data_IF_328814657522
#
_entry.id   IF_328814657522
#
_cell.length_a   1.000
_cell.length_b   1.000
_cell.length_c   1.000
_cell.angle_alpha   90.00
_cell.angle_beta   90.00
_cell.angle_gamma   90.00
#
_symmetry.space_group_name_H-M   'P 1'
#
loop_
_entity.id
_entity.type
_entity.pdbx_description
1 polymer ?
#
# COMPACT_ATOMS: atom_id res chain seq x y z
N UNK A 1 -113.73 38.85 0.68
CA UNK A 1 -113.51 37.16 1.12
C UNK A 1 -111.88 37.03 0.80
N UNK A 2 -111.02 36.47 1.60
CA UNK A 2 -109.71 35.73 2.04
C UNK A 2 -108.47 36.69 0.80
N UNK A 3 -107.83 37.40 1.57
CA UNK A 3 -106.42 37.87 1.07
C UNK A 3 -105.46 36.85 1.14
N UNK A 4 -105.08 36.05 -0.12
CA UNK A 4 -103.96 34.50 0.27
C UNK A 4 -102.52 35.70 0.55
N UNK A 5 -101.78 35.20 1.37
CA UNK A 5 -100.64 36.14 1.81
C UNK A 5 -99.14 35.74 0.75
N UNK A 6 -99.10 36.89 0.24
CA UNK A 6 -97.49 37.19 -0.79
C UNK A 6 -96.36 36.63 0.31
N UNK A 7 -96.31 36.93 1.21
CA UNK A 7 -94.95 36.85 1.87
C UNK A 7 -94.51 35.28 1.75
N UNK A 8 -95.10 33.94 1.72
CA UNK A 8 -94.77 33.00 1.48
C UNK A 8 -93.92 32.50 0.64
N UNK A 9 -94.11 32.93 -1.02
CA UNK A 9 -93.85 32.74 -2.29
C UNK A 9 -92.52 33.46 -1.95
N UNK A 10 -92.32 34.82 -1.33
CA UNK A 10 -91.09 35.55 -1.63
C UNK A 10 -89.86 34.56 -0.34
N UNK A 11 -90.59 34.15 0.51
CA UNK A 11 -89.78 33.50 1.29
C UNK A 11 -89.22 31.73 1.01
N UNK A 12 -89.92 31.50 0.56
CA UNK A 12 -89.43 29.96 -0.80
C UNK A 12 -88.38 30.31 -1.63
N UNK A 13 -88.94 31.17 -2.54
CA UNK A 13 -87.76 31.80 -3.77
C UNK A 13 -86.56 31.71 -2.95
N UNK A 14 -86.24 32.80 -2.07
CA UNK A 14 -85.31 33.18 -1.41
C UNK A 14 -84.37 32.14 -0.73
N UNK A 15 -84.96 31.08 0.04
CA UNK A 15 -84.25 30.10 0.48
C UNK A 15 -84.04 29.00 -0.28
N UNK A 16 -84.73 28.60 -1.63
CA UNK A 16 -84.05 27.81 -2.66
C UNK A 16 -82.86 28.42 -4.02
N UNK A 17 -82.76 29.77 -3.54
CA UNK A 17 -82.09 31.11 -4.16
C UNK A 17 -80.34 30.77 -3.53
N UNK A 18 -80.67 30.88 -2.06
CA UNK A 18 -79.92 30.47 -0.81
C UNK A 18 -78.87 29.51 -0.89
N UNK A 19 -79.89 28.13 -1.36
CA UNK A 19 -79.58 26.61 -1.24
C UNK A 19 -78.55 26.63 -2.57
N UNK A 20 -79.51 27.12 -3.65
CA UNK A 20 -78.45 26.81 -5.17
C UNK A 20 -76.97 27.80 -5.00
N UNK A 21 -76.63 28.75 -4.25
CA UNK A 21 -75.92 29.89 -4.15
C UNK A 21 -74.77 28.85 -3.54
N UNK A 22 -75.38 27.97 -2.24
CA UNK A 22 -74.61 27.07 -1.23
C UNK A 22 -74.23 25.89 -2.19
N UNK A 23 -74.54 25.19 -2.94
CA UNK A 23 -74.09 24.27 -3.35
C UNK A 23 -73.10 24.32 -4.54
N UNK A 24 -73.52 25.85 -5.53
CA UNK A 24 -72.81 26.36 -6.46
C UNK A 24 -71.59 26.94 -6.04
N UNK A 25 -71.43 27.24 -4.77
CA UNK A 25 -69.75 27.91 -4.01
C UNK A 25 -69.30 26.30 -3.78
N UNK A 26 -70.08 24.93 -3.21
CA UNK A 26 -69.34 24.03 -3.27
C UNK A 26 -68.58 23.37 -4.08
N UNK A 27 -69.32 22.92 -5.17
CA UNK A 27 -68.87 22.76 -6.76
C UNK A 27 -67.78 23.85 -7.08
N UNK A 28 -67.99 24.94 -6.67
CA UNK A 28 -66.69 25.44 -7.20
C UNK A 28 -65.55 25.53 -6.48
N UNK A 29 -65.72 25.58 -5.18
CA UNK A 29 -64.77 24.55 -4.48
C UNK A 29 -64.14 23.55 -4.82
N UNK A 30 -64.77 22.76 -5.16
CA UNK A 30 -64.46 21.07 -5.24
C UNK A 30 -63.68 21.54 -7.01
N UNK A 31 -64.00 22.12 -7.83
CA UNK A 31 -63.48 22.31 -8.88
C UNK A 31 -61.92 23.32 -9.11
N UNK A 32 -62.09 24.08 -7.86
CA UNK A 32 -60.66 24.93 -7.69
C UNK A 32 -59.97 24.15 -6.95
N UNK A 33 -60.41 23.05 -5.89
CA UNK A 33 -58.82 22.37 -5.40
C UNK A 33 -58.45 20.76 -6.20
N UNK A 34 -59.71 20.65 -7.26
CA UNK A 34 -59.04 19.74 -8.07
C UNK A 34 -57.64 19.33 -8.78
N UNK A 35 -57.58 20.68 -9.47
CA UNK A 35 -56.06 21.05 -10.57
C UNK A 35 -54.99 21.11 -9.28
N UNK A 36 -55.30 21.50 -8.00
CA UNK A 36 -54.27 21.32 -7.06
C UNK A 36 -53.82 20.13 -6.70
N UNK A 37 -54.67 18.87 -6.26
CA UNK A 37 -54.49 17.82 -6.06
C UNK A 37 -53.89 16.81 -7.54
N UNK A 38 -54.01 17.26 -8.95
CA UNK A 38 -53.57 16.74 -9.95
C UNK A 38 -52.21 17.30 -10.11
N UNK A 39 -51.48 18.75 -9.65
CA UNK A 39 -50.10 19.01 -9.92
C UNK A 39 -48.87 18.33 -9.43
N UNK A 40 -49.17 17.48 -8.37
CA UNK A 40 -48.26 16.72 -7.51
C UNK A 40 -47.60 15.67 -8.51
N UNK A 41 -47.56 16.06 -10.25
CA UNK A 41 -46.55 14.95 -10.56
C UNK A 41 -45.71 15.40 -9.60
N UNK A 42 -44.91 14.29 -9.17
CA UNK A 42 -43.24 13.95 -8.33
C UNK A 42 -42.50 13.99 -9.88
N UNK A 43 -42.12 14.88 -10.73
CA UNK A 43 -41.05 15.04 -11.46
C UNK A 43 -39.99 13.79 -11.08
N UNK A 44 -39.94 12.76 -11.58
CA UNK A 44 -38.49 12.23 -10.66
C UNK A 44 -37.63 12.78 -10.92
N UNK A 45 -36.40 13.05 -10.52
CA UNK A 45 -35.35 14.19 -10.33
C UNK A 45 -34.37 13.48 -11.43
N UNK A 46 -34.33 14.22 -12.69
CA UNK A 46 -32.89 13.65 -13.90
C UNK A 46 -31.79 13.26 -12.80
N UNK A 47 -31.65 11.77 -12.21
CA UNK A 47 -30.57 11.62 -11.86
C UNK A 47 -29.39 11.56 -13.38
N UNK A 48 -29.13 12.28 -13.13
CA UNK A 48 -27.83 13.00 -13.67
C UNK A 48 -26.39 12.09 -13.15
N UNK A 49 -26.27 11.14 -13.18
CA UNK A 49 -25.05 10.40 -13.51
C UNK A 49 -24.18 11.29 -13.71
N UNK A 50 -23.20 11.96 -12.80
CA UNK A 50 -22.25 12.90 -12.91
C UNK A 50 -20.89 12.02 -13.23
N UNK A 51 -21.08 11.07 -13.40
CA UNK A 51 -19.29 10.44 -13.59
C UNK A 51 -19.58 9.10 -14.62
N UNK A 52 -18.41 9.02 -14.88
CA UNK A 52 -18.48 7.85 -16.15
C UNK A 52 -18.35 6.52 -14.78
N UNK A 53 -18.28 5.35 -15.49
CA UNK A 53 -17.98 4.51 -15.02
C UNK A 53 -16.66 3.58 -15.63
N UNK A 54 -15.40 3.59 -15.37
CA UNK A 54 -14.06 3.41 -16.10
C UNK A 54 -13.54 2.06 -15.75
N UNK A 55 -13.72 0.77 -16.25
CA UNK A 55 -13.24 -0.30 -16.32
C UNK A 55 -11.47 -0.23 -15.80
N UNK A 56 -11.30 -0.56 -14.72
CA UNK A 56 -9.52 -1.16 -14.45
C UNK A 56 -9.05 -2.50 -14.96
N UNK A 57 -8.05 -2.25 -15.49
CA UNK A 57 -7.26 -3.57 -15.01
C UNK A 57 -5.48 -3.84 -15.04
N UNK A 58 -5.23 -4.20 -14.70
CA UNK A 58 -4.07 -4.75 -13.98
C UNK A 58 -3.25 -6.11 -14.66
N UNK A 59 -1.91 -6.12 -15.46
CA UNK A 59 -0.95 -7.19 -15.53
C UNK A 59 0.13 -6.95 -15.08
N UNK A 60 0.16 -7.46 -13.84
CA UNK A 60 1.35 -7.93 -12.54
C UNK A 60 2.35 -8.76 -13.32
N UNK A 61 2.53 -9.44 -14.33
CA UNK A 61 3.57 -10.03 -14.86
C UNK A 61 4.89 -9.60 -14.91
N UNK A 62 5.33 -8.07 -14.80
CA UNK A 62 5.92 -7.43 -15.06
C UNK A 62 6.83 -6.96 -13.43
N UNK A 63 5.94 -7.20 -12.28
CA UNK A 63 5.81 -6.57 -11.06
C UNK A 63 6.97 -6.93 -10.20
N UNK A 64 7.53 -8.19 -10.91
CA UNK A 64 8.58 -9.02 -9.63
C UNK A 64 7.73 -8.95 -8.12
N UNK A 65 6.79 -8.72 -8.50
CA UNK A 65 5.77 -9.36 -7.11
C UNK A 65 5.37 -10.78 -6.96
N UNK A 66 5.64 -12.02 -7.12
CA UNK A 66 5.68 -13.40 -6.93
C UNK A 66 4.91 -13.74 -5.45
N UNK A 67 3.81 -14.22 -5.64
CA UNK A 67 3.28 -14.77 -4.30
C UNK A 67 2.28 -13.67 -3.46
N UNK A 68 2.21 -12.17 -4.07
CA UNK A 68 1.56 -11.64 -3.80
C UNK A 68 -0.15 -11.41 -4.08
N UNK A 69 -0.65 -12.51 -4.61
CA UNK A 69 -1.87 -13.06 -5.54
C UNK A 69 -3.32 -12.66 -4.73
N UNK A 70 -2.77 -12.76 -3.02
CA UNK A 70 -3.84 -12.48 -2.41
C UNK A 70 -3.99 -11.04 -1.85
N UNK A 71 -3.28 -10.06 -2.18
CA UNK A 71 -3.04 -9.12 -1.67
C UNK A 71 -4.15 -8.14 -2.60
N UNK A 72 -4.63 -7.23 -2.45
CA UNK A 72 -5.18 -5.94 -3.27
C UNK A 72 -4.61 -4.75 -3.73
N UNK A 73 -4.58 -4.09 -4.83
CA UNK A 73 -4.08 -2.99 -5.55
C UNK A 73 -5.03 -1.56 -5.15
N UNK A 74 -4.15 -0.31 -5.15
CA UNK A 74 -4.97 0.84 -5.13
C UNK A 74 -5.08 1.76 -6.30
N UNK A 75 -5.61 2.04 -7.19
CA UNK A 75 -5.33 3.31 -8.11
C UNK A 75 -5.56 4.92 -7.29
N UNK A 76 -5.08 5.78 -7.55
CA UNK A 76 -5.25 6.92 -7.40
C UNK A 76 -5.54 8.35 -8.45
N UNK A 77 -6.55 8.84 -9.14
CA UNK A 77 -6.40 9.56 -9.82
C UNK A 77 -6.76 11.10 -9.26
N UNK A 78 -5.71 11.77 -10.08
CA UNK A 78 -5.28 12.64 -10.04
C UNK A 78 -6.06 13.92 -10.69
N UNK A 79 -7.16 14.65 -10.59
CA UNK A 79 -7.71 15.76 -11.62
C UNK A 79 -6.46 16.92 -11.97
N UNK A 80 -6.14 17.15 -13.36
CA UNK A 80 -5.09 18.00 -13.46
C UNK A 80 -5.85 19.66 -13.20
N UNK A 81 -6.94 19.50 -13.06
CA UNK A 81 -7.79 20.66 -12.61
C UNK A 81 -7.67 21.49 -11.28
N UNK A 82 -7.15 20.24 -10.41
CA UNK A 82 -6.80 20.59 -9.26
C UNK A 82 -8.10 20.36 -8.65
N UNK A 83 -7.67 19.13 -7.16
CA UNK A 83 -9.03 19.05 -6.56
C UNK A 83 -8.16 17.96 -5.30
N UNK A 84 -8.98 17.09 -5.00
CA UNK A 84 -8.73 16.22 -4.18
C UNK A 84 -8.85 14.44 -4.97
N UNK A 85 -7.15 13.62 -4.70
CA UNK A 85 -7.27 12.48 -5.52
C UNK A 85 -8.27 11.60 -5.30
N UNK A 86 -8.57 10.81 -6.59
CA UNK A 86 -10.07 9.76 -6.39
C UNK A 86 -9.25 8.56 -6.11
N UNK A 87 -9.29 7.71 -5.06
CA UNK A 87 -9.05 6.36 -4.06
C UNK A 87 -9.54 5.59 -4.38
N UNK A 88 -9.29 4.66 -5.31
CA UNK A 88 -10.07 3.03 -5.63
C UNK A 88 -9.51 1.69 -4.93
N UNK A 89 -9.80 1.17 -4.15
CA UNK A 89 -9.18 0.16 -3.99
C UNK A 89 -9.50 -0.88 -4.24
N UNK A 90 -8.53 -1.55 -4.89
CA UNK A 90 -8.66 -2.93 -5.46
C UNK A 90 -8.41 -4.39 -4.94
N UNK A 91 -9.73 -4.57 -4.31
CA UNK A 91 -10.03 -5.92 -3.89
C UNK A 91 -9.48 -7.06 -4.38
N UNK A 92 -9.71 -7.25 -5.68
CA UNK A 92 -9.40 -8.07 -6.74
C UNK A 92 -8.18 -6.97 -7.43
N UNK A 93 -7.13 -7.39 -7.31
CA UNK A 93 -6.03 -6.26 -7.88
C UNK A 93 -5.68 -6.24 -9.19
N UNK A 94 -6.52 -7.41 -9.96
CA UNK A 94 -6.60 -7.54 -11.70
C UNK A 94 -7.68 -6.51 -12.15
N UNK A 95 -8.84 -6.15 -11.76
CA UNK A 95 -9.78 -5.88 -11.97
C UNK A 95 -10.59 -4.76 -10.71
N UNK A 96 -11.22 -3.60 -11.17
CA UNK A 96 -12.49 -2.66 -10.65
C UNK A 96 -12.87 -1.78 -11.45
N UNK A 97 -13.75 -1.21 -10.51
CA UNK A 97 -14.54 -0.28 -11.53
C UNK A 97 -14.10 1.36 -10.47
N UNK A 98 -14.22 2.25 -11.49
CA UNK A 98 -13.71 3.86 -11.00
C UNK A 98 -14.74 4.56 -11.39
N UNK A 99 -15.22 5.42 -10.30
CA UNK A 99 -16.75 6.47 -10.82
C UNK A 99 -16.18 7.87 -10.88
N UNK A 100 -15.58 8.20 -12.20
CA UNK A 100 -14.75 9.01 -12.45
C UNK A 100 -15.84 10.52 -13.09
N UNK A 101 -15.70 11.47 -12.71
CA UNK A 101 -16.45 13.00 -13.34
C UNK A 101 -15.58 13.21 -14.28
N UNK A 102 -16.61 13.85 -15.02
CA UNK A 102 -15.84 14.30 -16.38
C UNK A 102 -14.25 15.61 -16.29
N UNK A 103 -13.58 15.36 -17.25
CA UNK A 103 -12.57 16.12 -16.52
C UNK A 103 -10.66 15.08 -17.14
N UNK A 104 -9.99 15.81 -17.02
CA UNK A 104 -8.60 15.14 -17.07
C UNK A 104 -7.95 14.65 -16.00
N UNK A 105 -7.49 13.70 -16.03
CA UNK A 105 -6.84 13.12 -14.80
C UNK A 105 -5.35 12.75 -15.29
N UNK A 106 -4.32 12.23 -14.26
CA UNK A 106 -2.97 11.75 -14.10
C UNK A 106 -3.73 10.26 -13.48
N UNK A 107 -3.00 9.04 -13.30
CA UNK A 107 -3.68 8.30 -12.52
C UNK A 107 -2.21 7.40 -12.15
N UNK A 108 -2.33 7.05 -10.57
CA UNK A 108 -1.27 5.71 -10.43
C UNK A 108 -1.75 4.38 -9.62
N UNK A 109 -1.14 3.58 -9.88
CA UNK A 109 -1.55 2.11 -9.78
C UNK A 109 -0.46 1.02 -8.95
N UNK A 110 -0.48 1.14 -7.49
CA UNK A 110 0.53 0.32 -6.87
C UNK A 110 -0.21 -0.95 -5.97
N UNK A 111 0.15 -1.95 -5.99
CA UNK A 111 -0.09 -2.63 -5.17
C UNK A 111 -0.38 -2.73 -3.18
N UNK A 112 -1.03 -3.64 -3.45
CA UNK A 112 -1.53 -3.44 -1.47
C UNK A 112 -2.43 -1.70 -1.32
N UNK A 113 -2.68 -1.54 -0.26
CA UNK A 113 -3.15 0.00 0.30
C UNK A 113 -2.00 0.71 0.96
N UNK A 114 -2.66 1.75 0.87
CA UNK A 114 -1.60 2.45 1.74
C UNK A 114 -0.90 2.09 3.25
N UNK A 115 -1.89 1.22 4.27
CA UNK A 115 -1.69 1.15 4.93
C UNK A 115 -1.34 -0.96 5.37
N UNK A 116 -1.29 -0.96 4.77
CA UNK A 116 -0.88 -2.94 4.53
C UNK A 116 0.72 -3.30 3.77
N UNK A 117 1.58 -2.24 3.86
CA UNK A 117 2.71 -1.77 3.91
C UNK A 117 3.36 -2.04 5.47
N UNK A 118 4.35 -2.94 5.86
CA UNK A 118 4.79 -3.35 7.49
C UNK A 118 6.14 -1.97 7.19
N UNK A 119 6.75 -1.42 5.96
CA UNK A 119 8.18 -1.10 6.26
C UNK A 119 8.02 0.09 5.19
N UNK A 120 7.26 0.54 4.52
CA UNK A 120 6.78 1.47 3.55
C UNK A 120 5.71 2.80 4.44
N UNK A 121 6.04 3.87 4.23
CA UNK A 121 4.68 4.98 4.35
C UNK A 121 4.54 5.72 2.67
N UNK A 122 3.78 6.40 3.37
CA UNK A 122 3.60 7.11 1.79
C UNK A 122 2.76 9.03 2.72
N UNK A 123 3.48 10.08 1.74
CA UNK A 123 3.38 11.18 1.94
C UNK A 123 3.25 11.56 0.19
N UNK A 124 2.47 13.02 0.54
CA UNK A 124 2.47 14.18 -0.49
C UNK A 124 1.12 13.40 -1.28
N UNK A 125 0.30 12.42 -0.86
CA UNK A 125 -0.87 12.32 -1.75
C UNK A 125 -1.67 12.62 -1.94
N UNK A 126 -1.58 14.12 -1.92
CA UNK A 126 -2.28 15.11 -2.68
C UNK A 126 -2.44 15.79 -3.54
N UNK A 127 -1.07 15.14 -4.20
CA UNK A 127 -0.70 15.66 -5.79
C UNK A 127 0.11 14.44 -6.18
N UNK A 128 -0.03 14.44 -7.64
CA UNK A 128 0.57 13.80 -8.67
C UNK A 128 1.83 13.73 -8.64
N UNK A 129 2.80 14.44 -8.30
CA UNK A 129 4.15 14.94 -9.05
C UNK A 129 4.57 14.94 -7.36
N UNK A 130 3.92 14.65 -6.51
CA UNK A 130 4.38 14.51 -4.70
C UNK A 130 4.27 13.37 -4.34
N UNK A 131 3.55 12.48 -4.74
CA UNK A 131 3.14 11.30 -4.33
C UNK A 131 4.29 10.34 -3.94
N UNK A 132 4.69 9.96 -2.83
CA UNK A 132 6.21 9.81 -2.86
C UNK A 132 6.01 8.39 -1.18
N UNK A 133 6.60 7.01 -1.67
CA UNK A 133 6.50 6.18 -0.92
C UNK A 133 8.03 6.34 -0.09
N UNK A 134 8.12 5.85 0.93
CA UNK A 134 9.43 5.83 2.19
C UNK A 134 9.77 5.34 3.05
N UNK A 135 10.45 5.06 2.99
CA UNK A 135 10.70 3.66 4.26
C UNK A 135 10.75 4.07 5.55
N UNK A 136 9.69 3.20 6.28
CA UNK A 136 9.55 3.62 7.88
C UNK A 136 10.86 3.38 8.58
N UNK A 137 11.18 4.30 9.39
CA UNK A 137 12.49 4.79 10.07
C UNK A 137 12.23 3.98 11.68
N UNK A 138 13.23 3.34 11.83
CA UNK A 138 13.22 2.33 13.04
C UNK A 138 13.68 3.23 14.07
N UNK A 139 13.25 3.55 14.76
CA UNK A 139 14.13 4.26 16.14
C UNK A 139 15.21 3.81 16.85
N UNK A 140 16.39 4.09 16.43
CA UNK A 140 17.49 3.63 17.22
C UNK A 140 18.00 4.66 18.29
N UNK A 141 17.64 4.01 19.71
CA UNK A 141 17.89 5.01 20.44
C UNK A 141 18.83 5.44 20.76
N UNK A 142 20.24 4.58 20.54
CA UNK A 142 21.22 4.43 20.44
C UNK A 142 22.09 5.37 19.64
N UNK A 143 22.00 5.56 18.29
CA UNK A 143 22.91 6.45 17.58
C UNK A 143 22.10 7.43 17.21
N UNK A 144 22.50 8.80 16.66
CA UNK A 144 22.13 10.16 16.08
C UNK A 144 21.73 9.39 14.51
N UNK A 145 21.94 8.60 14.39
CA UNK A 145 21.80 8.07 12.61
C UNK A 145 20.54 7.44 12.11
N UNK A 146 19.84 7.98 11.61
CA UNK A 146 18.24 7.27 11.38
C UNK A 146 18.54 5.98 10.16
N UNK A 147 18.42 4.99 10.30
CA UNK A 147 18.32 3.91 10.85
C UNK A 147 16.89 3.51 9.69
N UNK A 148 16.84 2.82 8.80
CA UNK A 148 15.67 2.32 7.79
C UNK A 148 15.82 0.95 7.79
N UNK A 149 14.11 0.33 8.18
CA UNK A 149 14.42 -0.59 7.87
C UNK A 149 14.20 -0.83 6.42
N UNK A 150 14.41 -2.39 5.37
CA UNK A 150 14.05 -2.65 4.28
C UNK A 150 12.44 -2.58 3.84
N UNK A 151 12.61 -1.52 2.85
CA UNK A 151 11.20 -1.56 2.58
C UNK A 151 10.56 -3.02 1.67
N UNK A 152 9.10 -3.31 2.21
CA UNK A 152 8.53 -4.19 1.08
C UNK A 152 9.04 -3.76 -0.16
N UNK A 153 8.29 -5.20 -1.27
CA UNK A 153 8.27 -4.80 -3.15
C UNK A 153 7.06 -3.73 -2.68
N UNK A 154 7.32 -2.79 -3.81
CA UNK A 154 6.47 -1.78 -4.45
C UNK A 154 6.83 -1.73 -6.01
N UNK A 155 5.44 -2.18 -6.77
CA UNK A 155 5.45 -1.71 -7.98
C UNK A 155 4.22 -0.79 -8.48
N UNK A 156 4.86 -0.36 -9.61
CA UNK A 156 3.73 0.66 -9.74
C UNK A 156 3.66 0.68 -11.31
N UNK A 157 2.47 1.36 -11.59
CA UNK A 157 1.92 1.96 -13.27
C UNK A 157 1.41 3.51 -13.14
N UNK A 158 1.75 3.91 -14.28
CA UNK A 158 1.35 5.52 -14.17
C UNK A 158 0.71 5.73 -15.31
N UNK A 159 -0.24 6.37 -15.77
CA UNK A 159 -1.07 6.76 -16.89
C UNK A 159 -1.14 8.32 -16.74
N UNK A 160 -0.36 9.21 -17.95
CA UNK A 160 -1.00 10.22 -17.66
C UNK A 160 -1.88 10.58 -18.69
N UNK A 161 -2.49 11.72 -18.41
CA UNK A 161 -3.72 12.01 -20.02
C UNK A 161 -4.69 11.24 -19.75
N UNK A 162 -5.29 10.99 -18.86
CA UNK A 162 -6.86 10.32 -18.96
C UNK A 162 -7.69 11.18 -19.32
N UNK A 163 -8.65 11.25 -20.16
CA UNK A 163 -10.31 11.83 -20.35
C UNK A 163 -10.78 11.43 -19.78
N UNK A 164 -12.13 12.14 -19.19
CA UNK A 164 -13.28 11.29 -19.26
C UNK A 164 -14.25 12.32 -19.38
N UNK A 165 -14.50 12.30 -20.86
CA UNK A 165 -15.79 13.52 -21.82
C UNK A 165 -17.04 13.34 -21.25
N UNK A 166 -18.08 13.84 -21.31
CA UNK A 166 -19.40 13.87 -21.09
C UNK A 166 -19.95 12.92 -21.87
N UNK A 167 -19.67 12.60 -22.87
CA UNK A 167 -20.40 11.06 -23.88
C UNK A 167 -20.15 9.66 -22.66
N UNK A 168 -18.80 9.55 -21.84
CA UNK A 168 -18.50 8.18 -21.20
C UNK A 168 -19.50 8.64 -19.70
N UNK A 169 -20.16 9.79 -19.68
CA UNK A 169 -21.05 9.71 -18.21
C UNK A 169 -22.68 9.11 -18.72
N UNK A 170 -22.74 8.15 -17.21
CA UNK A 170 -23.83 7.19 -17.65
C UNK A 170 -25.28 7.59 -18.40
N UNK A 171 -25.42 8.80 -18.90
CA UNK A 171 -26.09 10.13 -19.74
C UNK A 171 -26.31 9.79 -20.78
N UNK A 172 -26.13 8.74 -21.77
CA UNK A 172 -26.00 8.84 -23.02
C UNK A 172 -27.58 8.20 -23.36
N UNK A 173 -29.18 8.66 -22.86
CA UNK A 173 -30.38 8.98 -23.64
C UNK A 173 -30.32 8.94 -24.38
N UNK A 174 -30.10 7.66 -25.88
CA UNK A 174 -31.02 7.92 -26.65
C UNK A 174 -32.35 7.67 -27.07
N UNK A 175 -32.82 8.58 -27.93
CA UNK A 175 -34.41 9.16 -27.78
C UNK A 175 -34.31 7.65 -28.95
N UNK A 176 -35.77 7.10 -28.83
CA UNK A 176 -36.44 6.13 -29.53
C UNK A 176 -36.42 6.30 -30.91
N UNK A 177 -36.64 7.32 -31.36
CA UNK A 177 -37.15 8.13 -32.60
C UNK A 177 -36.07 7.98 -33.39
N UNK A 178 -35.10 7.40 -33.91
CA UNK A 178 -33.98 7.25 -34.76
C UNK A 178 -33.67 5.60 -34.97
N UNK A 179 -33.91 4.83 -35.23
CA UNK A 179 -33.70 3.71 -35.89
C UNK A 179 -32.24 4.18 -36.84
N UNK A 180 -31.25 4.27 -36.46
CA UNK A 180 -29.89 4.70 -36.96
C UNK A 180 -28.96 4.56 -36.43
N UNK A 181 -28.72 2.49 -36.85
CA UNK A 181 -27.22 2.20 -35.48
C UNK A 181 -26.17 2.99 -35.48
N UNK A 182 -25.83 3.30 -34.12
CA UNK A 182 -24.77 4.18 -33.65
C UNK A 182 -24.14 3.16 -32.48
N UNK A 183 -23.57 2.31 -32.95
CA UNK A 183 -22.62 1.34 -32.19
C UNK A 183 -22.13 2.61 -31.12
N UNK A 184 -22.07 1.95 -29.34
CA UNK A 184 -21.01 1.64 -28.74
C UNK A 184 -21.00 3.31 -27.52
N UNK A 185 -21.80 2.40 -26.74
CA UNK A 185 -21.12 2.92 -25.11
C UNK A 185 -19.55 2.41 -24.76
N UNK A 186 -18.93 3.24 -25.24
CA UNK A 186 -17.42 3.17 -25.44
C UNK A 186 -16.96 2.83 -24.04
N UNK A 187 -16.92 1.06 -23.67
CA UNK A 187 -16.81 0.97 -22.55
C UNK A 187 -15.00 1.51 -22.10
N UNK A 188 -15.23 2.25 -21.44
CA UNK A 188 -13.95 2.89 -20.99
C UNK A 188 -13.05 2.58 -19.87
N UNK A 189 -11.97 2.20 -20.34
CA UNK A 189 -10.91 1.05 -19.71
C UNK A 189 -10.12 1.68 -19.54
N UNK A 190 -8.84 1.50 -18.81
CA UNK A 190 -7.59 1.30 -18.08
C UNK A 190 -7.10 0.32 -18.29
N UNK A 191 -5.48 0.03 -19.04
CA UNK A 191 -4.90 -1.13 -18.27
C UNK A 191 -3.49 -0.30 -17.91
N UNK A 192 -3.13 -1.32 -16.40
CA UNK A 192 -2.12 -0.64 -15.88
C UNK A 192 -1.48 -1.95 -16.27
N UNK A 193 0.23 -2.02 -16.60
CA UNK A 193 1.14 -2.83 -15.97
C UNK A 193 2.44 -2.34 -15.50
N UNK A 194 2.80 -2.86 -13.93
CA UNK A 194 2.85 -2.03 -12.70
C UNK A 194 4.84 -2.60 -13.12
N UNK A 195 5.72 -2.12 -12.85
CA UNK A 195 6.93 -1.90 -12.68
C UNK A 195 7.45 -2.23 -11.38
N UNK A 196 8.56 -2.88 -10.81
CA UNK A 196 9.30 -2.82 -9.39
C UNK A 196 9.92 -1.58 -9.71
N UNK A 197 9.41 -0.81 -8.45
CA UNK A 197 10.08 0.61 -8.21
C UNK A 197 11.27 0.58 -7.13
N UNK A 198 11.38 -0.93 -6.05
CA UNK A 198 11.70 -1.61 -5.57
C UNK A 198 12.85 -2.45 -6.19
N UNK A 199 14.30 -2.04 -5.95
CA UNK A 199 15.37 -3.25 -6.63
C UNK A 199 16.49 -3.97 -4.89
N UNK A 200 16.32 -5.03 -5.56
CA UNK A 200 16.84 -6.53 -4.33
C UNK A 200 18.22 -5.93 -4.18
N UNK A 201 18.86 -6.25 -3.08
CA UNK A 201 20.19 -6.01 -3.14
C UNK A 201 20.57 -7.35 -2.41
N UNK A 202 21.68 -7.93 -2.87
CA UNK A 202 21.93 -8.96 -2.52
C UNK A 202 23.43 -8.92 -2.16
N UNK A 203 23.70 -9.28 -0.86
CA UNK A 203 25.22 -8.67 -0.48
C UNK A 203 25.96 -10.72 -0.05
N UNK A 204 27.17 -10.35 -0.45
CA UNK A 204 28.06 -11.24 0.31
C UNK A 204 29.20 -10.46 0.71
N UNK A 205 29.62 -11.35 2.14
CA UNK A 205 30.63 -10.92 2.72
C UNK A 205 31.95 -11.59 2.72
N UNK A 206 33.06 -11.73 2.36
CA UNK A 206 33.98 -12.80 2.61
C UNK A 206 34.73 -12.32 3.83
N UNK A 207 34.64 -13.14 4.96
CA UNK A 207 34.52 -13.14 6.30
C UNK A 207 36.36 -13.71 6.49
N UNK A 208 37.11 -13.43 7.18
CA UNK A 208 38.56 -14.28 7.77
C UNK A 208 38.20 -14.37 9.69
N UNK A 209 38.17 -15.74 10.01
CA UNK A 209 37.65 -16.23 11.21
C UNK A 209 36.11 -16.32 11.09
N UNK A 210 35.45 -17.13 9.94
CA UNK A 210 33.82 -17.15 10.19
C UNK A 210 33.52 -18.25 10.96
N UNK A 211 34.24 -18.67 11.84
CA UNK A 211 33.64 -19.69 12.85
C UNK A 211 33.46 -19.53 13.79
N UNK A 212 34.38 -17.93 14.42
CA UNK A 212 33.60 -17.88 15.38
C UNK A 212 32.57 -16.07 15.48
N UNK A 213 31.74 -16.17 13.75
CA UNK A 213 30.70 -15.41 13.50
C UNK A 213 29.67 -16.41 14.57
N UNK A 214 28.60 -15.74 15.31
CA UNK A 214 27.41 -16.15 16.04
C UNK A 214 26.07 -15.35 15.50
N UNK A 215 26.37 -14.11 14.90
CA UNK A 215 25.50 -13.07 14.50
C UNK A 215 26.21 -12.21 13.61
N UNK A 216 25.39 -11.68 12.41
CA UNK A 216 25.72 -10.51 11.83
C UNK A 216 24.60 -10.02 11.51
N UNK A 217 25.21 -8.29 11.30
CA UNK A 217 24.33 -7.49 11.20
C UNK A 217 25.08 -6.59 10.20
N UNK A 218 24.28 -6.21 9.42
CA UNK A 218 25.56 -5.20 7.90
C UNK A 218 24.37 -3.99 8.49
N UNK A 219 25.03 -2.88 7.77
CA UNK A 219 24.80 -1.25 7.28
C UNK A 219 25.13 -1.03 6.34
N UNK A 220 24.53 -0.77 5.21
CA UNK A 220 25.14 0.20 4.05
C UNK A 220 24.65 1.27 3.80
N UNK A 221 25.44 2.03 4.02
CA UNK A 221 24.98 3.72 3.23
C UNK A 221 24.87 3.93 2.46
N UNK A 222 24.19 5.29 2.32
CA UNK A 222 23.89 5.68 0.84
C UNK A 222 22.90 5.58 0.08
N UNK A 223 21.90 4.76 0.86
CA UNK A 223 20.75 3.94 0.05
C UNK A 223 19.69 5.37 0.20
N UNK A 224 18.53 5.71 -1.01
CA UNK A 224 17.81 6.56 -0.94
C UNK A 224 16.59 6.12 0.30
N UNK A 225 16.15 7.00 0.73
CA UNK A 225 15.21 7.12 1.74
C UNK A 225 13.33 6.81 1.20
N UNK A 226 13.85 7.28 -0.19
CA UNK A 226 12.17 7.11 -0.81
C UNK A 226 12.04 7.50 -2.34
N UNK A 227 11.52 6.93 -3.11
CA UNK A 227 10.87 6.89 -4.48
C UNK A 227 9.66 7.63 -4.27
N UNK A 228 9.60 8.51 -5.61
CA UNK A 228 8.37 9.19 -6.19
C UNK A 228 7.62 8.41 -7.39
N UNK A 229 6.45 7.74 -6.98
CA UNK A 229 5.43 7.11 -7.76
C UNK A 229 5.46 7.53 -8.91
N UNK A 230 5.43 8.59 -9.04
CA UNK A 230 4.73 8.80 -10.70
C UNK A 230 6.20 9.22 -11.45
N UNK A 231 7.34 9.69 -11.10
CA UNK A 231 8.36 9.16 -11.95
C UNK A 231 9.39 8.42 -11.92
N UNK A 232 9.17 7.65 -10.48
CA UNK A 232 10.03 6.19 -10.40
C UNK A 232 11.56 6.82 -9.81
N UNK A 233 11.54 7.95 -9.60
CA UNK A 233 12.86 8.98 -9.10
C UNK A 233 13.46 8.35 -7.76
N UNK A 234 14.57 7.99 -7.35
CA UNK A 234 14.43 8.04 -5.66
C UNK A 234 14.96 9.90 -5.34
N UNK A 235 14.45 9.83 -4.12
CA UNK A 235 14.84 11.17 -3.52
C UNK A 235 16.62 11.24 -3.05
N UNK A 236 16.80 12.04 -3.23
CA UNK A 236 18.45 12.88 -3.16
C UNK A 236 18.70 12.86 -1.52
N UNK A 237 17.93 12.59 -0.63
CA UNK A 237 18.29 12.06 0.80
C UNK A 237 18.68 10.87 1.04
N UNK A 238 19.77 10.66 1.47
CA UNK A 238 20.59 9.12 1.82
C UNK A 238 20.64 8.92 3.30
N UNK A 239 19.94 7.60 3.86
CA UNK A 239 20.28 6.87 5.01
C UNK A 239 20.75 5.86 5.12
N UNK A 240 21.20 5.30 6.17
CA UNK A 240 21.73 4.48 6.61
C UNK A 240 20.76 2.76 6.65
N UNK A 241 20.52 1.76 6.12
CA UNK A 241 20.30 1.15 5.84
C UNK A 241 20.30 -0.22 6.62
N UNK A 242 20.09 -1.16 7.72
CA UNK A 242 20.15 -2.01 8.66
C UNK A 242 19.62 -3.85 7.68
N UNK A 243 20.51 -4.73 7.70
CA UNK A 243 20.03 -5.75 7.21
C UNK A 243 20.91 -7.04 7.63
N UNK A 244 20.09 -8.16 8.47
CA UNK A 244 20.83 -9.45 8.60
C UNK A 244 21.75 -9.86 7.61
N UNK A 245 22.91 -10.54 7.99
CA UNK A 245 23.55 -11.46 6.77
C UNK A 245 23.50 -12.62 8.03
N UNK A 246 23.60 -13.98 6.87
CA UNK A 246 23.54 -15.28 7.64
C UNK A 246 24.42 -16.43 6.76
N UNK A 247 23.89 -17.53 6.44
CA UNK A 247 24.24 -18.77 5.54
C UNK A 247 25.58 -18.47 5.66
N UNK A 248 26.46 -18.95 6.50
CA UNK A 248 27.57 -19.12 6.83
C UNK A 248 28.32 -20.29 5.61
N UNK A 249 28.63 -20.55 4.87
CA UNK A 249 30.10 -21.09 3.53
C UNK A 249 31.25 -20.67 3.95
N UNK A 250 32.22 -21.85 4.56
CA UNK A 250 33.29 -21.74 4.41
C UNK A 250 33.99 -22.13 2.90
N UNK A 251 35.19 -21.61 2.72
CA UNK A 251 36.32 -22.14 1.50
C UNK A 251 36.66 -23.14 1.70
N UNK A 252 36.35 -24.29 0.91
CA UNK A 252 37.06 -25.65 1.00
C UNK A 252 38.16 -25.60 0.97
N UNK A 253 39.05 -24.92 0.82
CA UNK A 253 40.79 -24.99 1.03
C UNK A 253 41.38 -23.63 1.57
N UNK A 254 40.79 -22.90 2.31
CA UNK A 254 41.18 -21.99 3.06
C UNK A 254 40.44 -21.83 4.43
N UNK A 255 40.02 -23.08 5.49
CA UNK A 255 39.32 -22.55 6.73
C UNK A 255 40.54 -21.35 7.61
N UNK A 256 39.70 -20.89 8.41
CA UNK A 256 38.60 -20.47 8.64
C UNK A 256 37.65 -19.52 8.07
N UNK A 257 38.40 -18.86 6.53
CA UNK A 257 37.79 -18.42 6.08
C UNK A 257 36.22 -18.72 5.35
N UNK A 258 35.60 -17.48 4.77
CA UNK A 258 33.89 -17.95 4.26
C UNK A 258 33.26 -16.82 4.14
N UNK A 259 32.77 -16.78 3.70
CA UNK A 259 31.21 -15.85 3.26
C UNK A 259 29.70 -15.74 4.55
N UNK A 260 28.94 -14.63 4.50
CA UNK A 260 28.24 -14.59 4.77
C UNK A 260 26.93 -14.19 3.56
N UNK A 261 26.05 -13.96 3.66
CA UNK A 261 24.89 -13.82 2.40
C UNK A 261 24.11 -13.30 3.20
N UNK A 262 23.34 -11.98 2.29
CA UNK A 262 22.07 -11.48 3.05
C UNK A 262 21.36 -11.03 1.94
N UNK A 263 19.86 -10.28 2.10
CA UNK A 263 19.25 -10.14 0.76
C UNK A 263 18.12 -8.82 1.45
N UNK A 264 17.84 -8.10 0.46
CA UNK A 264 17.09 -6.45 1.32
C UNK A 264 16.47 -6.29 -0.13
N UNK A 265 15.85 -5.14 0.48
CA UNK A 265 15.32 -4.39 -1.14
C UNK A 265 15.61 -3.05 -0.81
N UNK A 266 15.72 -1.82 -1.75
CA UNK A 266 15.48 -0.13 -1.80
C UNK A 266 15.08 0.13 -2.52
N UNK A 267 14.73 1.58 -2.23
CA UNK A 267 14.06 2.43 -3.39
C UNK A 267 14.79 3.06 -4.66
N UNK A 268 16.31 2.35 -4.31
CA UNK A 268 16.85 2.71 -5.58
C UNK A 268 18.45 2.86 -5.28
N UNK A 269 19.50 2.52 -6.22
CA UNK A 269 21.21 2.41 -6.10
C UNK A 269 21.91 2.67 -6.77
N UNK A 270 22.71 3.26 -6.56
CA UNK A 270 23.38 4.36 -7.59
C UNK A 270 24.42 3.29 -7.77
N UNK A 271 25.14 3.77 -8.91
CA UNK A 271 26.59 2.63 -9.01
C UNK A 271 27.96 3.60 -9.28
N UNK A 272 27.68 5.02 -8.87
CA UNK A 272 28.82 6.20 -8.89
C UNK A 272 28.90 6.97 -8.05
N UNK A 273 28.19 6.53 -6.62
CA UNK A 273 28.00 6.91 -5.43
C UNK A 273 29.00 6.15 -4.72
N UNK A 274 29.92 6.90 -3.35
CA UNK A 274 30.87 5.84 -2.67
C UNK A 274 29.24 5.11 -1.46
N UNK A 275 29.87 4.03 -1.73
CA UNK A 275 28.67 3.57 -0.61
C UNK A 275 29.26 2.41 0.34
N UNK A 276 29.60 3.34 1.57
CA UNK A 276 30.23 2.18 3.13
C UNK A 276 29.37 1.10 3.37
N UNK A 277 29.61 0.32 3.73
CA UNK A 277 29.34 -1.17 4.33
C UNK A 277 30.15 -1.62 5.67
N UNK A 278 29.30 -1.48 6.59
CA UNK A 278 29.70 -1.72 8.28
C UNK A 278 29.02 -2.60 8.42
N UNK A 279 30.02 -3.58 9.30
CA UNK A 279 29.43 -5.18 9.47
C UNK A 279 29.64 -5.13 11.19
N UNK A 280 28.03 -5.28 12.31
CA UNK A 280 28.65 -5.81 13.46
C UNK A 280 28.38 -7.31 13.19
N UNK A 281 29.25 -7.71 13.93
CA UNK A 281 29.58 -9.09 14.66
C UNK A 281 29.49 -9.37 15.88
N UNK A 282 28.55 -10.51 16.14
CA UNK A 282 28.70 -10.56 17.57
C UNK A 282 29.42 -12.18 16.91
N UNK A 283 30.33 -12.50 18.39
CA UNK A 283 31.05 -13.69 18.09
C UNK A 283 30.58 -14.97 18.95
N UNK A 284 31.01 -16.02 18.78
CA UNK A 284 30.34 -17.25 19.85
C UNK A 284 30.86 -17.18 21.14
N UNK A 285 30.83 -16.62 21.54
CA UNK A 285 31.04 -16.40 23.28
C UNK A 285 29.99 -15.41 23.96
N UNK A 286 29.13 -14.78 22.62
CA UNK A 286 27.58 -14.28 22.74
C UNK A 286 28.10 -13.05 23.47
N UNK A 287 29.15 -12.52 23.91
CA UNK A 287 30.11 -11.14 24.67
C UNK A 287 30.68 -10.15 23.91
N UNK A 288 31.51 -10.77 23.48
CA UNK A 288 32.33 -10.08 22.06
C UNK A 288 31.49 -9.03 20.77
N UNK A 289 31.52 -8.00 20.80
CA UNK A 289 30.98 -7.56 19.56
C UNK A 289 32.04 -6.59 18.89
N UNK A 290 31.86 -6.82 17.54
CA UNK A 290 33.77 -6.38 16.55
C UNK A 290 32.57 -5.63 15.16
N UNK A 291 32.74 -4.66 14.99
CA UNK A 291 32.51 -3.54 14.34
C UNK A 291 33.18 -3.48 13.66
N UNK A 292 33.24 -3.89 12.33
CA UNK A 292 34.25 -3.47 10.86
C UNK A 292 33.90 -2.72 9.87
N UNK A 293 34.60 -1.89 9.62
CA UNK A 293 34.05 -1.29 7.81
C UNK A 293 34.60 -2.19 6.92
N UNK A 294 33.87 -3.05 5.89
CA UNK A 294 34.16 -3.31 4.70
C UNK A 294 35.11 -2.72 4.08
N UNK A 295 36.15 -3.90 3.31
CA UNK A 295 37.24 -3.16 2.34
C UNK A 295 36.92 -3.89 0.83
N UNK A 296 37.28 -3.90 -0.47
CA UNK A 296 36.80 -4.30 -1.80
C UNK A 296 35.32 -4.15 -2.32
N UNK A 297 35.04 -3.48 -1.53
CA UNK A 297 33.55 -3.30 -2.55
C UNK A 297 33.04 -2.96 -3.69
N UNK A 298 32.77 -4.12 -4.43
CA UNK A 298 32.69 -4.69 -5.88
C UNK A 298 30.78 -4.68 -5.78
N UNK A 299 30.45 -3.65 -6.93
CA UNK A 299 29.15 -3.61 -7.08
C UNK A 299 28.49 -4.08 -8.56
N UNK A 300 28.09 -5.08 -8.61
CA UNK A 300 27.48 -5.33 -10.09
C UNK A 300 25.71 -5.08 -10.36
N UNK A 301 25.23 -5.45 -11.27
CA UNK A 301 23.87 -5.38 -11.62
C UNK A 301 23.85 -6.67 -12.28
N UNK A 302 22.50 -7.45 -11.91
CA UNK A 302 21.71 -8.56 -13.12
C UNK A 302 20.74 -8.53 -13.11
N UNK A 303 19.95 -8.47 -14.31
CA UNK A 303 18.66 -8.96 -13.56
C UNK A 303 18.33 -10.61 -13.71
N UNK A 304 17.14 -10.75 -13.11
CA UNK A 304 16.84 -12.10 -12.62
C UNK A 304 15.86 -12.49 -13.76
N UNK A 305 15.58 -13.66 -13.34
CA UNK A 305 14.88 -14.43 -14.75
C UNK A 305 13.55 -13.59 -14.58
N UNK A 306 12.24 -12.99 -13.50
CA UNK A 306 11.53 -12.41 -13.58
C UNK A 306 11.71 -10.62 -14.35
N UNK A 307 13.03 -10.37 -14.40
CA UNK A 307 13.11 -8.73 -15.03
C UNK A 307 13.20 -8.20 -14.04
N UNK A 308 13.44 -8.50 -12.59
CA UNK A 308 14.35 -7.63 -11.27
C UNK A 308 15.36 -7.72 -11.43
N UNK A 309 15.70 -6.40 -11.21
CA UNK A 309 16.94 -5.71 -11.25
C UNK A 309 17.18 -6.30 -9.94
N UNK A 310 18.68 -6.60 -10.07
CA UNK A 310 19.64 -6.91 -8.66
C UNK A 310 20.73 -6.72 -8.31
N UNK A 311 20.77 -5.88 -7.20
CA UNK A 311 22.43 -5.44 -6.96
C UNK A 311 23.55 -6.47 -6.22
N UNK A 312 23.92 -7.26 -6.71
CA UNK A 312 25.56 -7.25 -6.02
C UNK A 312 26.64 -7.03 -5.49
N UNK A 313 26.55 -6.53 -4.16
CA UNK A 313 27.57 -5.91 -3.06
C UNK A 313 28.51 -6.98 -2.91
N UNK A 314 29.81 -7.28 -3.32
CA UNK A 314 30.92 -8.39 -2.51
C UNK A 314 31.74 -7.28 -2.04
N UNK A 315 32.03 -7.83 -0.75
CA UNK A 315 33.10 -6.88 -0.19
C UNK A 315 33.78 -7.89 1.15
N UNK A 316 34.85 -7.17 1.75
CA UNK A 316 35.39 -8.41 2.48
C UNK A 316 36.38 -7.69 3.99
N UNK A 317 36.30 -8.55 4.87
CA UNK A 317 36.67 -8.08 6.20
C UNK A 317 37.74 -7.06 6.35
N UNK A 318 38.60 -6.66 6.70
CA UNK A 318 39.99 -5.99 6.53
C UNK A 318 41.19 -7.02 7.02
N UNK A 319 40.10 -7.48 8.46
CA UNK A 319 41.47 -8.19 9.73
C UNK A 319 40.24 -9.21 9.93
N UNK A 320 40.67 -10.29 10.04
CA UNK A 320 40.65 -11.39 10.74
C UNK A 320 40.14 -11.24 11.98
N UNK A 321 38.72 -11.96 12.48
CA UNK A 321 37.89 -11.71 13.62
C UNK A 321 38.80 -12.52 14.55
N UNK A 322 38.63 -12.48 16.18
CA UNK A 322 39.75 -12.73 17.10
C UNK A 322 38.68 -14.14 17.14
N UNK A 323 39.94 -15.49 17.62
CA UNK A 323 39.33 -16.47 18.19
C UNK A 323 38.48 -16.44 19.82
N UNK A 324 37.86 -16.49 19.77
CA UNK A 324 36.91 -16.70 21.55
C UNK A 324 36.46 -17.80 21.46
N UNK A 325 36.65 -18.47 23.03
CA UNK A 325 36.18 -19.88 23.75
C UNK A 325 34.56 -19.61 23.71
N UNK A 326 33.98 -20.34 23.47
CA UNK A 326 32.77 -21.15 23.63
C UNK A 326 32.43 -21.30 25.21
N UNK A 327 31.84 -20.06 26.03
CA UNK A 327 31.50 -21.14 27.12
C UNK A 327 30.87 -22.01 26.83
N UNK A 328 31.40 -23.10 27.26
CA UNK A 328 30.80 -24.42 27.44
C UNK A 328 29.60 -23.85 28.19
N UNK A 329 28.07 -24.48 27.94
CA UNK A 329 26.56 -24.62 28.42
C UNK A 329 26.93 -25.79 29.33
N UNK A 330 28.05 -25.44 30.32
CA UNK A 330 28.00 -26.32 31.67
C UNK A 330 27.80 -25.93 32.92
N UNK A 331 26.76 -24.70 32.98
CA UNK A 331 25.99 -24.69 34.39
C UNK A 331 24.76 -24.90 33.68
N UNK A 332 24.40 -26.08 33.33
CA UNK A 332 23.32 -27.16 33.45
C UNK A 332 24.13 -27.99 34.69
N UNK A 333 23.24 -26.96 35.80
CA UNK A 333 23.04 -27.44 37.01
C UNK A 333 22.84 -28.87 37.61
N UNK A 334 23.97 -29.96 36.93
CA UNK A 334 24.52 -31.29 37.05
C UNK A 334 25.50 -31.61 37.13
N UNK A 335 26.38 -30.56 37.59
CA UNK A 335 28.11 -30.95 38.25
C UNK A 335 27.43 -30.99 39.75
N UNK A 336 27.67 -32.56 40.02
CA UNK A 336 27.54 -32.88 41.14
C UNK A 336 28.60 -33.39 41.69
N UNK A 337 29.45 -32.65 41.98
CA UNK A 337 30.56 -32.96 43.08
C UNK A 337 30.88 -34.14 43.68
N UNK A 338 30.57 -35.43 43.37
CA UNK A 338 30.75 -36.22 43.63
C UNK A 338 32.13 -37.01 44.65
N UNK A 339 32.55 -36.61 45.26
CA UNK A 339 33.83 -36.33 45.94
C UNK A 339 33.89 -36.71 47.59
N UNK A 340 32.41 -36.54 48.30
CA UNK A 340 32.54 -36.94 49.04
C UNK A 340 31.27 -37.43 49.90
N UNK A 341 31.58 -38.62 49.34
CA UNK A 341 30.96 -40.30 50.32
C UNK A 341 32.30 -40.15 51.52
N UNK A 342 32.18 -39.77 52.26
CA UNK A 342 32.88 -39.97 53.70
C UNK A 342 32.72 -41.91 54.02
N UNK A 343 34.03 -41.52 54.20
CA UNK A 343 34.31 -43.58 54.92
C UNK A 343 33.38 -44.30 55.45
N UNK A 344 33.09 -45.26 55.12
CA UNK A 344 32.12 -46.01 55.76
C UNK A 344 31.92 -46.37 57.50
N UNK A 345 31.59 -46.10 58.74
CA UNK A 345 31.49 -46.17 59.86
C UNK A 345 31.18 -47.33 59.71
N UNK A 346 31.73 -48.62 60.23
CA UNK A 346 31.15 -49.70 60.66
C UNK A 346 31.07 -49.78 62.13
N UNK A 347 29.80 -48.98 62.36
CA UNK A 347 29.66 -49.46 63.91
C UNK A 347 28.93 -50.65 64.44
N UNK A 348 29.72 -51.48 64.84
CA UNK A 348 28.68 -52.72 65.31
C UNK A 348 28.33 -52.73 66.77
N UNK A 349 27.10 -52.57 66.46
CA UNK A 349 26.13 -52.81 68.01
C UNK A 349 26.17 -53.66 69.24
N UNK A 350 26.35 -53.32 70.36
CA UNK A 350 26.62 -53.90 71.66
C UNK A 350 25.00 -55.28 71.93
N UNK A 351 25.03 -56.10 71.79
CA UNK A 351 24.19 -57.34 72.67
C UNK A 351 22.73 -57.01 73.07
#
# INVERSE_FOLDING_TARGET
>A
MAAEPQGENKKRRHKMNKARKFCMNQYIWYICILPFLLTACDRRELTYYETAEVTLTADWSQSGLEGEDNYGATAVFYPKTGGEPKIVLMGNRNRAIALLPEGHYSAVLFNRSFDDFSAIGFRGINSFNTIEAYARQVENRSTPETIVSSPDKLAVAVIEEFEVTENMLGNNYTPVSSQSKKEISQDCSLHFVPLELTCTVKVKINVDGLNNVRKATCRLSGVPVSVFLATGHSSSERVTQEFPVGNPVFNEDDYPKGSLTGQFNVFGFSKTEEHNVETVFLLVDEKTEISQSLVHVHITESTDETGTIVVNVEASTPEKLPDVEQEDGSDSGFNADVDQWGKEENTEFPL
#
